data_IF_798935792816
#
_entry.id   IF_798935792816
#
_cell.length_a   1.000
_cell.length_b   1.000
_cell.length_c   1.000
_cell.angle_alpha   90.00
_cell.angle_beta   90.00
_cell.angle_gamma   90.00
#
_symmetry.space_group_name_H-M   'P 1'
#
loop_
_entity.id
_entity.type
_entity.pdbx_description
1 polymer ?
#
# COMPACT_ATOMS: atom_id res chain seq x y z
N UNK A 1 -5.84 -3.87 -14.57
CA UNK A 1 -4.46 -3.56 -15.27
C UNK A 1 -3.90 -4.42 -16.35
N UNK A 2 -3.67 -4.12 -17.45
CA UNK A 2 -2.98 -5.16 -18.80
C UNK A 2 -1.78 -5.75 -18.31
N UNK A 3 -1.26 -6.30 -18.62
CA UNK A 3 0.21 -6.64 -18.86
C UNK A 3 0.31 -7.64 -20.07
N UNK A 4 1.47 -6.79 -20.95
CA UNK A 4 1.94 -7.21 -22.38
C UNK A 4 2.83 -6.79 -22.70
N UNK A 5 3.50 -7.69 -23.84
CA UNK A 5 4.62 -7.61 -24.86
C UNK A 5 4.33 -6.44 -26.17
N UNK A 6 3.31 -6.21 -25.88
CA UNK A 6 2.84 -5.00 -27.23
C UNK A 6 1.19 -5.49 -27.46
N UNK A 7 0.66 -4.49 -28.27
CA UNK A 7 -0.53 -4.44 -28.72
C UNK A 7 -1.18 -4.18 -30.24
N UNK A 8 -1.38 -4.79 -31.21
CA UNK A 8 -1.63 -4.40 -32.45
C UNK A 8 -2.56 -3.18 -32.81
N UNK A 9 -3.71 -3.07 -31.96
CA UNK A 9 -4.37 -1.96 -31.96
C UNK A 9 -4.59 -1.83 -31.06
N UNK A 10 -5.48 -0.17 -30.43
CA UNK A 10 -5.98 0.52 -29.72
C UNK A 10 -7.01 -0.29 -29.25
N UNK A 11 -7.32 -1.17 -29.50
CA UNK A 11 -8.94 -1.30 -29.13
C UNK A 11 -9.96 -0.23 -28.66
N UNK A 12 -10.33 1.13 -29.71
CA UNK A 12 -10.99 2.03 -28.95
C UNK A 12 -12.31 1.77 -28.98
N UNK A 13 -13.06 1.29 -29.72
CA UNK A 13 -14.35 0.53 -29.90
C UNK A 13 -14.72 -0.21 -27.97
N UNK A 14 -13.69 -0.78 -27.95
CA UNK A 14 -13.92 -1.34 -26.09
C UNK A 14 -14.22 -0.44 -25.10
N UNK A 15 -13.63 0.67 -25.68
CA UNK A 15 -13.59 1.75 -24.46
C UNK A 15 -14.59 2.73 -24.93
N UNK A 16 -14.94 2.75 -25.97
CA UNK A 16 -16.21 3.31 -26.54
C UNK A 16 -17.30 2.97 -25.55
N UNK A 17 -17.80 1.82 -26.00
CA UNK A 17 -18.71 1.05 -24.81
C UNK A 17 -19.19 0.91 -23.74
N UNK A 18 -17.81 0.31 -23.12
CA UNK A 18 -17.93 0.27 -21.94
C UNK A 18 -16.80 1.08 -20.86
N UNK A 19 -16.56 1.83 -20.63
CA UNK A 19 -15.73 3.21 -20.26
C UNK A 19 -16.28 4.54 -20.42
N UNK A 20 -16.28 5.02 -21.87
CA UNK A 20 -16.45 6.68 -22.29
C UNK A 20 -17.66 6.61 -22.31
N UNK A 21 -18.16 7.91 -21.83
CA UNK A 21 -17.10 9.16 -21.96
C UNK A 21 -16.69 9.46 -20.41
N UNK A 22 -17.26 9.05 -19.51
CA UNK A 22 -16.93 9.17 -18.46
C UNK A 22 -15.53 8.65 -17.25
N UNK A 23 -14.97 7.24 -17.83
CA UNK A 23 -13.90 6.76 -17.36
C UNK A 23 -13.65 6.86 -16.43
N UNK A 24 -14.47 5.85 -16.00
CA UNK A 24 -14.86 5.04 -14.81
C UNK A 24 -13.70 4.39 -14.06
N UNK A 25 -13.18 3.31 -14.77
CA UNK A 25 -11.93 2.61 -15.28
C UNK A 25 -10.76 3.27 -15.44
N UNK A 26 -9.96 2.89 -14.90
CA UNK A 26 -8.81 2.96 -15.03
C UNK A 26 -7.40 1.79 -15.50
N UNK A 27 -6.96 2.39 -16.31
CA UNK A 27 -6.32 1.35 -17.56
C UNK A 27 -4.61 1.66 -17.71
N UNK A 28 -4.46 0.67 -16.45
CA UNK A 28 -2.25 0.81 -16.50
C UNK A 28 -1.62 -0.50 -17.53
N UNK A 29 -1.04 -0.04 -18.19
CA UNK A 29 -0.38 -0.75 -18.70
C UNK A 29 1.20 -1.36 -18.91
N UNK A 30 1.22 -2.41 -18.48
CA UNK A 30 2.40 -2.56 -18.14
C UNK A 30 2.99 -3.50 -19.47
N UNK A 31 4.16 -2.73 -20.48
CA UNK A 31 4.56 -3.44 -21.56
C UNK A 31 6.10 -4.18 -21.06
N UNK A 32 5.95 -5.47 -21.24
CA UNK A 32 7.18 -6.89 -20.75
C UNK A 32 8.02 -6.82 -22.01
N UNK A 33 9.18 -6.41 -22.05
CA UNK A 33 10.50 -7.02 -23.27
C UNK A 33 11.12 -6.22 -23.59
N UNK A 34 12.34 -6.70 -24.01
CA UNK A 34 13.57 -5.62 -23.99
C UNK A 34 13.80 -4.99 -25.01
N UNK A 35 13.07 -5.81 -26.39
CA UNK A 35 12.70 -4.96 -27.67
C UNK A 35 11.44 -5.03 -27.96
N UNK A 36 10.96 -3.85 -27.70
CA UNK A 36 9.27 -3.68 -28.35
C UNK A 36 9.29 -2.56 -29.45
N UNK A 37 8.35 -3.19 -30.78
CA UNK A 37 8.64 -2.66 -32.02
C UNK A 37 7.76 -1.42 -31.44
N UNK A 38 6.53 -1.49 -31.16
CA UNK A 38 5.49 -0.25 -30.80
C UNK A 38 5.19 -0.37 -29.80
N UNK A 39 4.88 1.09 -28.94
CA UNK A 39 4.34 1.07 -27.63
C UNK A 39 3.80 2.21 -27.61
N UNK A 40 3.38 2.65 -29.01
CA UNK A 40 2.13 3.86 -28.82
C UNK A 40 0.59 3.40 -28.77
N UNK A 41 0.27 1.99 -28.63
CA UNK A 41 -0.71 1.48 -28.37
C UNK A 41 -1.32 0.83 -27.46
N UNK A 42 -0.60 0.66 -26.38
CA UNK A 42 0.06 0.36 -25.14
C UNK A 42 0.00 1.55 -24.28
N UNK A 43 0.71 2.67 -24.80
CA UNK A 43 0.72 3.58 -24.23
C UNK A 43 -0.31 4.60 -24.21
N UNK A 44 -1.08 4.83 -25.08
CA UNK A 44 -2.63 5.16 -25.68
C UNK A 44 -4.09 5.03 -24.74
N UNK A 45 -3.99 3.40 -24.34
CA UNK A 45 -5.16 2.67 -24.30
C UNK A 45 -4.39 3.02 -22.66
N UNK A 46 -3.61 3.41 -21.80
CA UNK A 46 -3.62 4.13 -20.31
C UNK A 46 -3.94 5.72 -20.14
N UNK A 47 -2.72 6.38 -21.60
CA UNK A 47 -3.41 8.05 -21.33
C UNK A 47 -4.56 8.59 -21.51
N UNK A 48 -5.51 7.73 -22.33
CA UNK A 48 -6.73 7.76 -23.02
C UNK A 48 -7.75 7.63 -21.28
N UNK A 49 -7.33 6.62 -20.80
CA UNK A 49 -8.43 6.16 -19.56
C UNK A 49 -7.79 6.56 -18.06
N UNK A 50 -7.07 7.44 -17.93
CA UNK A 50 -6.99 7.98 -17.01
C UNK A 50 -5.29 7.52 -15.95
N UNK A 51 -5.11 6.30 -17.00
CA UNK A 51 -3.77 5.53 -16.26
C UNK A 51 -2.27 5.55 -16.39
N UNK A 52 -1.68 4.66 -16.33
CA UNK A 52 -0.49 4.76 -15.98
C UNK A 52 0.31 3.93 -17.40
N UNK A 53 1.28 4.10 -17.87
CA UNK A 53 1.72 3.47 -18.95
C UNK A 53 3.27 3.36 -18.16
N UNK A 54 4.07 1.69 -18.13
CA UNK A 54 5.45 1.47 -17.96
C UNK A 54 5.57 0.49 -18.61
N UNK A 55 7.16 0.58 -18.86
CA UNK A 55 7.50 0.14 -19.77
C UNK A 55 8.54 -0.72 -19.19
N UNK A 56 9.01 -2.33 -19.12
CA UNK A 56 9.67 -2.91 -17.85
C UNK A 56 10.49 -3.73 -18.90
N UNK A 57 11.74 -3.31 -19.10
CA UNK A 57 13.06 -4.12 -20.10
C UNK A 57 13.80 -5.36 -19.10
N UNK A 58 13.77 -5.07 -17.85
CA UNK A 58 14.23 -6.11 -17.08
C UNK A 58 13.81 -6.54 -15.90
N UNK A 59 14.13 -7.64 -15.34
CA UNK A 59 13.67 -7.92 -14.00
C UNK A 59 14.02 -6.83 -12.79
N UNK A 60 15.03 -6.51 -12.49
CA UNK A 60 15.31 -5.38 -12.07
C UNK A 60 14.70 -4.13 -11.93
N UNK A 61 13.83 -3.89 -12.87
CA UNK A 61 13.17 -2.76 -13.07
C UNK A 61 11.75 -2.98 -12.59
N UNK A 62 11.31 -4.79 -12.28
CA UNK A 62 10.25 -4.83 -12.37
C UNK A 62 9.51 -4.01 -10.60
N UNK A 63 10.53 -3.86 -9.48
CA UNK A 63 9.96 -3.71 -8.37
C UNK A 63 9.60 -2.38 -8.56
N UNK A 64 10.23 -1.14 -8.79
CA UNK A 64 10.86 0.21 -8.84
C UNK A 64 8.88 0.21 -10.03
N UNK A 65 8.98 -0.05 -11.29
CA UNK A 65 8.27 0.05 -12.09
C UNK A 65 6.37 -0.01 -11.78
N UNK A 66 6.63 -1.35 -11.32
CA UNK A 66 5.11 -1.73 -11.07
C UNK A 66 4.46 -0.85 -9.57
N UNK A 67 5.01 -0.50 -8.82
CA UNK A 67 4.82 0.54 -7.93
C UNK A 67 4.38 1.59 -8.09
N UNK A 68 4.86 2.39 -9.68
CA UNK A 68 4.46 3.62 -9.97
C UNK A 68 2.74 4.19 -10.01
N UNK A 69 2.12 2.70 -10.43
CA UNK A 69 0.92 3.15 -10.25
C UNK A 69 0.18 3.65 -9.21
N UNK A 70 0.75 3.80 -7.95
CA UNK A 70 -0.13 4.07 -6.71
C UNK A 70 0.29 5.66 -6.90
N UNK A 71 1.44 6.34 -7.75
CA UNK A 71 1.35 7.92 -7.52
C UNK A 71 0.28 8.50 -8.17
N UNK A 72 -0.33 7.29 -9.24
CA UNK A 72 -1.85 7.78 -9.63
C UNK A 72 -2.85 7.41 -9.14
N UNK A 73 -3.16 6.64 -8.59
CA UNK A 73 -4.44 6.16 -7.42
C UNK A 73 -4.20 7.23 -6.44
N UNK A 74 -3.16 7.57 -5.72
CA UNK A 74 -3.26 8.75 -4.51
C UNK A 74 -3.54 9.98 -4.94
N UNK A 75 -3.40 10.55 -6.54
CA UNK A 75 -4.34 11.60 -6.79
C UNK A 75 -5.16 12.72 -6.29
N UNK A 76 -6.50 11.39 -5.96
CA UNK A 76 -7.90 12.27 -5.98
C UNK A 76 -7.74 12.39 -3.82
N UNK A 77 -6.83 11.57 -3.91
CA UNK A 77 -6.34 11.74 -1.95
C UNK A 77 -5.49 12.60 -1.16
N UNK A 78 -4.77 13.14 -2.42
CA UNK A 78 -3.99 14.50 -2.20
C UNK A 78 -5.09 15.41 -2.25
N UNK A 79 -5.35 15.30 -2.98
CA UNK A 79 -6.17 16.68 -3.91
C UNK A 79 -7.81 16.91 -2.70
N UNK A 80 -7.96 16.18 -2.23
CA UNK A 80 -8.99 16.33 -1.33
C UNK A 80 -8.48 16.19 0.33
N UNK A 81 -6.89 16.48 0.18
CA UNK A 81 -6.56 16.44 1.47
C UNK A 81 -7.10 16.34 2.62
N UNK A 82 -7.52 14.49 2.78
CA UNK A 82 -8.01 14.27 3.58
C UNK A 82 -7.55 13.54 4.66
N UNK A 83 -7.37 13.58 5.94
CA UNK A 83 -6.98 13.18 7.25
C UNK A 83 -7.39 11.65 7.40
N UNK A 84 -7.11 11.03 6.12
CA UNK A 84 -7.56 8.91 6.61
C UNK A 84 -6.45 8.61 7.13
N UNK A 85 -6.63 7.95 8.83
CA UNK A 85 -5.75 7.16 9.12
C UNK A 85 -6.09 5.85 9.11
N UNK A 86 -5.31 5.30 8.89
CA UNK A 86 -5.34 3.14 8.41
C UNK A 86 -4.72 2.61 9.25
N UNK A 87 -5.33 2.18 10.42
CA UNK A 87 -4.94 0.54 11.07
C UNK A 87 -4.60 -0.75 9.75
N UNK A 88 -3.54 -0.69 10.08
CA UNK A 88 -3.39 -2.13 9.33
C UNK A 88 -3.72 -3.53 9.80
N UNK A 89 -3.48 -4.98 9.50
CA UNK A 89 -3.68 -5.84 10.31
C UNK A 89 -2.68 -6.12 11.09
N UNK A 90 -2.35 -7.25 11.72
CA UNK A 90 -1.28 -7.90 12.85
C UNK A 90 -0.27 -8.07 11.68
N UNK A 91 1.04 -7.98 12.10
CA UNK A 91 2.25 -8.46 11.51
C UNK A 91 2.78 -8.60 12.28
N UNK A 92 4.45 -9.24 11.89
CA UNK A 92 5.62 -9.83 12.78
C UNK A 92 6.48 -8.79 12.72
N UNK A 93 6.90 -7.80 13.50
CA UNK A 93 8.22 -6.88 13.06
C UNK A 93 9.21 -7.58 12.64
N UNK A 94 10.27 -6.85 11.58
CA UNK A 94 11.18 -7.69 11.11
C UNK A 94 12.27 -6.39 11.85
N UNK A 95 13.28 -6.97 12.87
CA UNK A 95 14.59 -6.38 12.89
C UNK A 95 15.59 -6.26 12.08
N UNK A 96 15.85 -4.91 11.48
CA UNK A 96 16.59 -4.16 10.84
C UNK A 96 18.33 -4.41 11.87
N UNK A 97 19.35 -4.33 10.91
CA UNK A 97 20.72 -4.52 11.72
C UNK A 97 20.75 -3.19 12.39
N UNK A 98 20.02 -2.03 12.16
CA UNK A 98 20.12 -0.70 12.96
C UNK A 98 19.01 -0.79 13.86
N UNK A 99 18.24 -1.45 14.21
CA UNK A 99 17.45 -1.08 15.28
C UNK A 99 17.55 -2.19 16.60
N UNK A 100 18.50 -0.92 17.19
CA UNK A 100 18.98 -1.51 19.06
C UNK A 100 18.03 -1.57 19.15
N UNK A 101 17.11 -1.78 19.20
CA UNK A 101 15.84 -1.80 19.93
C UNK A 101 15.05 -3.49 20.86
N UNK A 102 15.93 -3.47 22.25
CA UNK A 102 15.66 -4.37 22.78
C UNK A 102 14.43 -4.43 23.53
N UNK A 103 13.56 -5.02 23.13
CA UNK A 103 11.91 -5.11 23.44
C UNK A 103 12.22 -5.97 24.67
N UNK A 104 11.73 -5.60 26.11
CA UNK A 104 11.34 -6.70 27.03
C UNK A 104 10.63 -8.01 26.82
N UNK A 105 10.87 -9.06 26.56
CA UNK A 105 10.14 -9.77 25.95
C UNK A 105 8.80 -10.62 27.18
N UNK A 106 8.75 -9.89 28.01
CA UNK A 106 7.93 -10.00 29.12
C UNK A 106 6.01 -9.94 29.03
N UNK A 107 5.73 -10.78 29.53
CA UNK A 107 4.72 -10.67 29.59
C UNK A 107 3.61 -9.46 30.38
N UNK A 108 2.91 -8.81 30.38
CA UNK A 108 2.67 -8.37 31.19
C UNK A 108 1.39 -9.64 32.60
N UNK A 109 2.00 -9.41 34.09
CA UNK A 109 1.52 -10.27 35.17
C UNK A 109 0.44 -11.04 34.69
N UNK A 110 -0.72 -10.14 34.39
CA UNK A 110 -1.99 -10.03 34.65
C UNK A 110 -2.74 -10.94 33.59
N UNK A 111 -2.28 -11.37 32.71
CA UNK A 111 -3.00 -12.31 31.47
C UNK A 111 -2.16 -13.59 31.70
N UNK A 112 -3.35 -14.83 32.55
CA UNK A 112 -3.27 -15.99 32.58
C UNK A 112 -3.48 -16.67 31.64
N UNK A 113 -2.69 -16.92 30.10
CA UNK A 113 -3.16 -17.68 28.88
C UNK A 113 -1.93 -18.59 28.89
N UNK A 114 -2.02 -19.51 28.55
CA UNK A 114 -1.42 -20.63 28.20
C UNK A 114 -0.71 -20.64 27.06
N UNK A 115 0.14 -20.27 26.27
CA UNK A 115 0.38 -19.78 25.12
C UNK A 115 2.11 -20.06 25.69
N UNK A 116 2.62 -20.97 24.54
CA UNK A 116 4.14 -21.76 25.27
C UNK A 116 4.89 -20.60 24.89
N UNK A 117 5.71 -20.47 25.62
CA UNK A 117 6.90 -19.40 26.06
C UNK A 117 8.18 -19.85 25.39
N UNK A 118 7.85 -19.97 24.12
CA UNK A 118 9.21 -20.28 23.38
C UNK A 118 9.34 -19.84 21.72
N UNK A 119 8.99 -18.77 21.50
CA UNK A 119 9.70 -17.82 20.56
C UNK A 119 9.86 -15.73 21.25
N UNK A 120 11.27 -16.22 21.52
CA UNK A 120 12.41 -15.22 21.37
C UNK A 120 12.23 -14.44 20.38
N UNK A 121 11.06 -13.57 20.14
CA UNK A 121 11.14 -12.78 18.80
C UNK A 121 12.95 -11.72 19.41
N UNK A 122 13.44 -11.49 18.49
CA UNK A 122 14.24 -10.46 18.16
C UNK A 122 13.35 -8.97 17.65
N UNK A 123 13.36 -8.05 18.26
CA UNK A 123 12.27 -6.85 17.22
C UNK A 123 10.98 -6.78 18.36
N UNK A 124 10.17 -5.40 17.90
CA UNK A 124 8.63 -5.35 18.78
C UNK A 124 7.49 -6.37 19.22
N UNK A 125 7.96 -7.85 18.02
CA UNK A 125 7.02 -9.01 17.85
C UNK A 125 5.92 -8.79 16.98
N UNK A 126 4.27 -9.03 17.12
CA UNK A 126 3.45 -8.30 17.20
C UNK A 126 3.09 -7.17 17.13
N UNK A 127 2.81 -6.56 15.81
CA UNK A 127 2.50 -5.15 15.76
C UNK A 127 1.22 -4.74 14.79
N UNK A 128 0.77 -4.21 15.32
CA UNK A 128 -0.16 -2.76 14.16
C UNK A 128 0.33 -1.65 13.80
N UNK A 129 0.26 -1.15 12.73
CA UNK A 129 0.69 0.16 12.18
C UNK A 129 -0.63 0.87 12.07
N UNK A 130 -0.65 2.23 12.93
CA UNK A 130 -1.54 3.37 12.25
C UNK A 130 -0.61 4.18 11.33
N UNK A 131 -1.06 4.30 10.29
CA UNK A 131 -0.48 4.89 8.95
C UNK A 131 -1.32 6.10 8.18
N UNK A 132 -0.73 7.62 8.22
CA UNK A 132 -1.37 8.61 7.41
C UNK A 132 -0.20 9.13 6.19
N UNK A 133 -1.26 9.55 5.62
CA UNK A 133 -0.67 10.10 4.32
C UNK A 133 -0.32 11.57 4.47
N UNK A 134 1.23 11.37 3.43
CA UNK A 134 1.61 13.14 3.95
C UNK A 134 1.68 13.41 2.43
N UNK A 135 1.06 14.89 2.43
CA UNK A 135 1.25 15.87 1.44
C UNK A 135 2.02 16.67 1.18
N UNK A 136 2.11 17.44 -0.23
CA UNK A 136 3.26 18.35 -0.51
C UNK A 136 2.11 19.56 -0.60
N UNK A 137 2.82 20.49 0.38
CA UNK A 137 2.11 21.69 0.64
C UNK A 137 2.50 23.05 0.06
N UNK A 138 3.77 23.30 -1.18
CA UNK A 138 4.06 24.01 -1.55
C UNK A 138 3.02 24.63 -2.22
N UNK A 139 3.03 25.81 -2.03
CA UNK A 139 2.51 27.00 -3.16
C UNK A 139 2.36 27.30 -4.60
N UNK A 140 4.18 27.35 -4.58
CA UNK A 140 5.07 28.06 -6.00
C UNK A 140 5.97 26.57 -6.23
N UNK A 141 5.61 26.61 -7.59
CA UNK A 141 6.09 25.82 -8.43
C UNK A 141 6.21 26.57 -9.44
N UNK A 142 7.17 25.64 -10.35
CA UNK A 142 8.09 26.24 -11.44
C UNK A 142 7.10 25.61 -12.40
N UNK A 143 6.81 26.45 -13.89
CA UNK A 143 5.60 26.12 -14.49
C UNK A 143 6.09 24.94 -15.38
N UNK A 144 7.00 24.13 -15.61
CA UNK A 144 7.17 22.74 -15.67
C UNK A 144 6.64 21.49 -14.75
N UNK A 145 6.86 22.04 -13.29
CA UNK A 145 6.14 20.93 -12.63
C UNK A 145 4.89 20.57 -12.43
N UNK A 146 4.49 19.29 -12.36
CA UNK A 146 3.18 18.92 -11.53
C UNK A 146 2.83 19.45 -10.59
N UNK A 147 1.29 20.07 -10.44
CA UNK A 147 0.56 20.59 -9.23
C UNK A 147 0.60 20.23 -8.37
N UNK A 148 1.67 20.90 -7.14
CA UNK A 148 2.27 19.93 -5.82
C UNK A 148 1.23 19.48 -5.02
N UNK A 149 -0.33 20.13 -4.98
CA UNK A 149 -0.95 19.53 -4.10
C UNK A 149 -2.08 18.13 -5.21
N UNK A 150 -1.50 17.47 -5.86
CA UNK A 150 -1.72 16.53 -6.27
C UNK A 150 -0.87 15.30 -6.09
N UNK A 151 0.46 15.62 -5.46
CA UNK A 151 1.43 14.95 -5.27
C UNK A 151 1.25 14.72 -3.43
N UNK A 152 1.40 13.07 -3.72
CA UNK A 152 2.02 12.30 -1.98
C UNK A 152 3.54 12.71 -1.97
N UNK A 153 3.88 13.11 -1.16
CA UNK A 153 5.45 12.68 -0.54
C UNK A 153 5.51 11.51 -0.02
N UNK A 154 4.75 10.92 0.68
CA UNK A 154 4.77 9.04 1.07
C UNK A 154 3.55 9.41 2.58
N UNK A 155 4.25 8.13 3.12
CA UNK A 155 3.65 7.84 4.33
C UNK A 155 4.28 7.51 5.49
N UNK A 156 3.43 8.64 6.48
CA UNK A 156 4.44 8.30 7.85
C UNK A 156 3.58 7.01 8.83
N UNK A 157 3.97 6.19 9.31
CA UNK A 157 3.16 5.16 10.18
C UNK A 157 4.13 5.04 11.86
N UNK A 158 3.21 4.62 12.81
CA UNK A 158 3.75 4.58 13.94
C UNK A 158 2.91 3.06 15.11
N UNK A 159 3.98 1.98 15.20
CA UNK A 159 3.86 0.94 15.06
C UNK A 159 3.45 0.78 17.03
N UNK A 160 2.01 0.11 17.00
CA UNK A 160 1.61 -0.55 18.55
C UNK A 160 1.89 -1.99 18.87
N UNK A 161 3.04 -2.32 19.27
CA UNK A 161 2.63 -3.64 19.87
C UNK A 161 1.42 -3.97 20.77
N UNK A 162 1.05 -5.60 20.00
CA UNK A 162 -0.45 -6.17 20.51
C UNK A 162 -0.21 -6.00 22.09
N UNK A 163 0.98 -6.79 23.13
CA UNK A 163 1.33 -6.52 24.28
C UNK A 163 0.83 -5.53 24.89
N UNK A 164 0.94 -4.62 24.25
CA UNK A 164 0.75 -3.24 25.06
C UNK A 164 -0.88 -2.79 25.15
N UNK A 165 -1.55 -3.05 23.82
CA UNK A 165 -3.18 -2.99 23.67
C UNK A 165 -3.46 -4.25 24.34
N UNK A 166 -2.87 -5.41 25.33
CA UNK A 166 -3.91 -6.18 26.00
C UNK A 166 -3.53 -5.59 27.51
N UNK A 167 -2.79 -4.76 27.44
CA UNK A 167 -3.12 -4.30 28.83
C UNK A 167 -4.09 -3.49 29.24
N UNK A 168 -4.89 -2.83 28.01
CA UNK A 168 -6.04 -2.29 28.51
C UNK A 168 -7.06 -3.06 28.69
N UNK A 169 -7.26 -4.46 28.15
CA UNK A 169 -8.27 -4.99 28.02
C UNK A 169 -8.54 -6.03 29.37
N UNK A 170 -9.64 -5.75 29.87
CA UNK A 170 -10.21 -5.86 31.33
C UNK A 170 -9.73 -8.10 30.90
N UNK A 171 -9.44 -8.70 31.80
CA UNK A 171 -9.35 -10.07 31.72
C UNK A 171 -10.51 -10.26 33.09
N UNK A 172 -11.72 -10.27 32.83
CA UNK A 172 -12.49 -11.04 33.53
C UNK A 172 -12.48 -12.31 33.49
N UNK A 173 -12.60 -13.03 34.81
CA UNK A 173 -12.64 -14.25 34.80
C UNK A 173 -14.53 -14.71 34.34
N UNK A 174 -14.64 -15.23 33.10
CA UNK A 174 -15.87 -15.45 32.47
C UNK A 174 -15.97 -17.01 33.32
N UNK A 175 -16.79 -17.06 33.80
CA UNK A 175 -17.19 -18.41 34.77
C UNK A 175 -17.27 -19.39 33.25
N UNK A 176 -17.39 -20.81 33.53
CA UNK A 176 -16.97 -21.55 32.24
C UNK A 176 -18.32 -22.06 32.72
N UNK A 177 -19.41 -21.70 31.19
CA UNK A 177 -20.41 -22.10 30.83
C UNK A 177 -19.95 -23.32 30.15
N UNK A 178 -20.70 -24.41 31.48
CA UNK A 178 -20.86 -25.87 30.31
C UNK A 178 -22.12 -25.59 29.85
N UNK A 179 -21.76 -25.66 28.62
CA UNK A 179 -23.26 -25.99 27.22
C UNK A 179 -23.61 -27.35 27.74
N UNK A 180 -24.69 -27.78 28.44
CA UNK A 180 -25.36 -28.40 28.37
C UNK A 180 -26.29 -28.36 27.62
N UNK A 181 -25.81 -29.96 26.39
CA UNK A 181 -26.71 -30.30 25.22
C UNK A 181 -28.04 -30.21 25.95
#
# INVERSE_FOLDING_TARGET
>A
MLVTDGAPENFDSIFDEYNWPNKTVRVFTFLIGKEVPDNRQTKWMACANKGLFTHISTRADVQENVQKYIKVLSKPLAMSRSPHHVWSPAYIDYVTEQSDIKVPTGRPESLHVDFDSEYEYEGLGLVMSISMPVYDERDKVSELEEDPRKNLLGVVGTDVRINELMKFIPTYQVMSHHCTE
#
